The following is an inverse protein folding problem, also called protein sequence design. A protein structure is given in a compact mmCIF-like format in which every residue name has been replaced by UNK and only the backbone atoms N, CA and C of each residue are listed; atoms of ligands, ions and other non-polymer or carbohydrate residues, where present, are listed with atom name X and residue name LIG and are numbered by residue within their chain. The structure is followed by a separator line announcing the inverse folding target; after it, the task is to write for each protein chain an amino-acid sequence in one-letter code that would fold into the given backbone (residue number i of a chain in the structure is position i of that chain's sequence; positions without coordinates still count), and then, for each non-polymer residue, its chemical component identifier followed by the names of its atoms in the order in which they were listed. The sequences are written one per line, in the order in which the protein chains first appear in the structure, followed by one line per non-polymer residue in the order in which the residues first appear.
data_IF_546881293206
#
_entry.id   IF_546881293206
#
_cell.length_a   1.000
_cell.length_b   1.000
_cell.length_c   1.000
_cell.angle_alpha   90.00
_cell.angle_beta   90.00
_cell.angle_gamma   90.00
#
_symmetry.space_group_name_H-M   'P 1'
#
loop_
_entity.id
_entity.type
_entity.pdbx_description
1 polymer ?
#
# COMPACT_ATOMS: atom_id res chain seq x y z
N UNK A 1 52.37 -0.47 12.65
CA UNK A 1 51.09 -0.53 11.93
C UNK A 1 51.07 -2.01 11.13
N UNK A 2 49.36 -2.28 11.12
CA UNK A 2 48.91 -3.89 10.21
C UNK A 2 48.32 -3.21 9.00
N UNK A 3 48.80 -3.58 8.00
CA UNK A 3 47.70 -3.13 6.63
C UNK A 3 46.44 -4.09 7.01
N UNK A 4 45.69 -3.45 6.71
CA UNK A 4 44.18 -3.93 6.82
C UNK A 4 43.87 -4.15 5.22
N UNK A 5 44.56 -2.97 4.19
CA UNK A 5 43.97 -2.94 2.95
C UNK A 5 44.62 -2.21 2.59
N UNK A 6 44.62 -2.16 0.99
CA UNK A 6 45.41 -1.05 0.53
C UNK A 6 45.40 0.25 0.75
N UNK A 7 45.70 0.90 1.57
CA UNK A 7 46.01 2.44 1.40
C UNK A 7 45.69 2.60 3.40
N UNK A 8 44.91 1.63 4.20
CA UNK A 8 44.17 1.31 5.59
C UNK A 8 44.83 0.13 6.11
N UNK A 9 45.59 1.34 7.46
CA UNK A 9 46.33 0.23 8.52
C UNK A 9 45.70 0.97 9.98
N UNK A 10 45.55 0.13 10.36
CA UNK A 10 45.57 -0.54 12.21
C UNK A 10 46.42 -0.19 12.73
N UNK A 11 47.26 0.81 14.11
CA UNK A 11 48.06 0.78 14.83
C UNK A 11 47.48 -0.12 16.15
N UNK A 12 47.92 -0.77 17.05
CA UNK A 12 47.78 -1.44 18.06
C UNK A 12 48.79 -0.38 19.16
N UNK A 13 48.66 0.13 20.15
CA UNK A 13 49.71 -0.07 21.19
C UNK A 13 49.89 -1.30 21.90
N UNK A 14 51.31 -1.34 22.49
CA UNK A 14 51.78 -2.24 22.92
C UNK A 14 50.90 -2.94 24.00
N UNK A 15 50.81 -4.62 23.62
CA UNK A 15 50.07 -5.09 24.93
C UNK A 15 48.65 -6.00 24.55
N UNK A 16 48.10 -6.43 25.37
CA UNK A 16 46.13 -7.40 24.99
C UNK A 16 45.69 -6.12 24.98
N UNK A 17 44.80 -6.10 24.22
CA UNK A 17 43.51 -4.87 23.50
C UNK A 17 42.61 -5.72 24.96
N UNK A 18 42.36 -4.87 25.51
CA UNK A 18 41.17 -4.53 26.70
C UNK A 18 40.13 -3.65 26.39
N UNK A 19 38.77 -4.21 27.09
CA UNK A 19 38.06 -3.44 27.08
C UNK A 19 37.91 -1.55 27.54
N UNK A 20 38.29 -0.62 26.77
CA UNK A 20 38.16 0.71 26.79
C UNK A 20 39.62 0.92 26.14
N UNK A 21 40.41 0.30 25.29
CA UNK A 21 41.81 0.60 24.16
C UNK A 21 40.71 1.27 23.19
N UNK A 22 41.58 2.31 22.56
CA UNK A 22 41.55 2.99 21.49
C UNK A 22 42.08 2.48 20.32
N UNK A 23 41.27 2.33 19.12
CA UNK A 23 42.14 1.76 17.89
C UNK A 23 42.26 3.35 16.89
N UNK A 24 43.63 3.24 16.28
CA UNK A 24 43.78 4.28 15.59
C UNK A 24 43.84 3.37 13.70
N UNK A 25 43.24 4.21 13.58
CA UNK A 25 43.02 3.55 11.90
C UNK A 25 43.68 4.97 11.05
N UNK A 26 44.96 4.69 10.05
CA UNK A 26 45.41 5.31 9.32
C UNK A 26 45.12 5.25 7.90
N UNK A 27 44.69 6.49 7.24
CA UNK A 27 44.18 6.17 5.74
C UNK A 27 45.68 7.18 5.15
N UNK A 28 46.26 6.30 4.66
CA UNK A 28 47.09 7.37 3.32
C UNK A 28 47.39 6.87 2.01
N UNK A 29 47.34 7.60 1.06
CA UNK A 29 47.16 7.58 -0.16
C UNK A 29 45.88 7.18 -0.54
N UNK A 30 46.08 6.63 -1.88
CA UNK A 30 44.44 6.71 -2.67
C UNK A 30 43.46 5.37 -1.48
N UNK A 31 42.03 6.42 -1.64
CA UNK A 31 41.17 6.22 -0.67
C UNK A 31 40.73 4.76 -0.64
N UNK A 32 41.18 3.90 0.08
CA UNK A 32 40.07 2.76 0.87
C UNK A 32 40.05 1.91 -0.01
N UNK A 33 40.86 0.92 -0.81
CA UNK A 33 40.13 0.67 -2.21
C UNK A 33 39.25 -1.06 -1.41
N UNK A 34 39.15 -1.27 -0.41
CA UNK A 34 38.55 -2.44 0.45
C UNK A 34 37.13 -1.67 0.58
N UNK A 35 36.63 -0.87 0.81
CA UNK A 35 35.16 0.06 1.90
C UNK A 35 35.59 -0.54 2.53
N UNK A 36 36.48 -0.40 3.49
CA UNK A 36 36.34 -1.02 4.72
C UNK A 36 35.89 0.22 5.81
N UNK A 37 36.12 1.41 5.19
CA UNK A 37 36.13 2.75 6.55
C UNK A 37 34.42 2.85 6.23
N UNK A 38 33.94 3.10 4.52
CA UNK A 38 32.32 3.09 4.89
C UNK A 38 31.44 1.51 5.49
N UNK A 39 32.62 0.39 5.30
CA UNK A 39 31.58 -0.54 6.21
C UNK A 39 31.62 -0.41 7.64
N UNK A 40 32.70 0.21 7.93
CA UNK A 40 32.81 0.70 9.51
C UNK A 40 32.37 1.76 9.78
N UNK A 41 31.41 2.52 8.83
CA UNK A 41 30.65 3.35 9.24
C UNK A 41 31.24 5.34 9.43
N UNK A 42 32.74 4.86 9.10
CA UNK A 42 33.16 6.26 9.13
C UNK A 42 33.81 6.62 7.98
N UNK A 43 33.36 8.27 7.79
CA UNK A 43 33.02 9.01 6.33
C UNK A 43 32.36 8.43 5.60
N UNK A 44 31.38 8.12 6.06
CA UNK A 44 30.39 7.23 4.84
C UNK A 44 29.37 8.45 4.25
N UNK A 45 28.67 8.55 3.39
CA UNK A 45 27.53 9.50 3.07
C UNK A 45 25.98 9.51 3.32
N UNK A 46 25.75 8.01 3.84
CA UNK A 46 24.84 7.19 4.60
C UNK A 46 24.98 7.09 5.74
N UNK A 47 24.03 7.66 6.89
CA UNK A 47 23.62 6.11 7.59
C UNK A 47 22.75 5.83 7.84
N UNK A 48 22.38 4.90 9.11
CA UNK A 48 21.15 4.31 9.16
C UNK A 48 21.60 2.50 8.70
N UNK A 49 21.04 1.56 9.31
CA UNK A 49 21.08 0.35 9.48
C UNK A 49 20.16 -0.73 8.29
N UNK A 50 19.26 0.33 8.33
CA UNK A 50 18.20 -0.83 6.79
C UNK A 50 17.98 0.61 6.15
N UNK A 51 16.75 0.19 4.51
CA UNK A 51 15.99 1.02 3.89
C UNK A 51 14.98 2.08 4.95
N UNK A 52 14.78 2.13 6.01
CA UNK A 52 13.74 2.71 7.00
C UNK A 52 14.25 3.62 7.87
N UNK A 53 15.95 3.51 8.25
CA UNK A 53 16.46 4.82 8.57
C UNK A 53 17.80 4.90 8.28
N UNK A 54 17.91 4.93 6.61
CA UNK A 54 19.04 5.50 5.98
C UNK A 54 18.98 6.70 5.99
N UNK A 55 19.69 7.55 5.54
CA UNK A 55 19.98 8.89 6.05
C UNK A 55 21.13 9.64 5.22
N UNK A 56 21.15 10.97 5.02
CA UNK A 56 22.83 11.35 5.21
C UNK A 56 23.47 11.38 6.06
N UNK A 57 24.88 11.41 6.95
CA UNK A 57 24.93 11.26 7.78
C UNK A 57 25.28 12.71 8.65
N UNK A 58 25.32 12.77 9.70
CA UNK A 58 25.04 13.90 10.63
C UNK A 58 25.67 15.04 10.32
N UNK A 59 26.92 14.34 10.28
CA UNK A 59 28.41 15.29 10.06
C UNK A 59 28.37 16.35 8.57
N UNK A 60 27.51 15.73 7.48
CA UNK A 60 27.54 16.56 6.44
C UNK A 60 26.08 17.14 5.99
N UNK A 61 25.08 16.90 7.24
CA UNK A 61 24.16 18.20 6.99
C UNK A 61 24.24 19.08 8.08
N UNK A 62 25.31 19.01 9.63
CA UNK A 62 25.63 19.98 10.22
C UNK A 62 26.60 20.98 9.17
N UNK A 63 27.83 20.26 8.32
CA UNK A 63 28.60 21.12 7.74
C UNK A 63 29.21 20.26 6.63
N UNK A 64 28.37 20.53 5.05
CA UNK A 64 28.29 20.26 3.97
C UNK A 64 29.86 20.07 3.53
N UNK A 65 30.31 21.34 3.84
CA UNK A 65 32.22 21.39 3.16
C UNK A 65 33.13 19.84 3.50
N UNK A 66 32.28 19.17 4.63
CA UNK A 66 32.89 17.74 4.86
C UNK A 66 32.77 17.19 3.86
N UNK A 67 31.70 17.39 2.87
CA UNK A 67 31.91 16.18 1.63
C UNK A 67 32.59 16.11 0.74
N UNK A 68 33.10 15.10 0.58
CA UNK A 68 34.74 15.31 -0.60
C UNK A 68 34.79 15.29 -2.00
N UNK A 69 34.28 16.28 -2.45
CA UNK A 69 34.20 16.34 -4.17
C UNK A 69 35.45 15.88 -5.13
N UNK A 70 36.08 16.30 -4.14
CA UNK A 70 37.65 16.20 -5.08
C UNK A 70 38.04 14.66 -5.43
N UNK A 71 38.92 14.14 -5.39
CA UNK A 71 39.71 12.53 -5.79
C UNK A 71 41.33 13.46 -5.46
N UNK A 72 41.60 14.61 -5.96
CA UNK A 72 43.04 15.14 -5.84
C UNK A 72 42.89 16.37 -4.86
N UNK A 73 44.15 16.81 -4.34
CA UNK A 73 44.55 17.98 -4.39
C UNK A 73 44.17 18.96 -5.43
N UNK A 74 44.00 19.19 -6.28
CA UNK A 74 43.70 19.95 -7.28
C UNK A 74 42.47 21.39 -7.67
N UNK A 75 42.61 22.30 -7.90
CA UNK A 75 41.86 23.35 -7.45
C UNK A 75 40.91 22.99 -8.71
N UNK A 76 39.70 22.33 -8.40
CA UNK A 76 38.71 22.49 -9.76
C UNK A 76 38.21 21.08 -9.97
N UNK A 77 39.15 20.30 -9.06
CA UNK A 77 38.69 18.50 -8.89
C UNK A 77 37.02 18.36 -8.70
N UNK A 78 36.57 17.71 -9.34
CA UNK A 78 35.10 17.14 -8.78
C UNK A 78 34.93 15.91 -9.09
N UNK A 79 36.03 14.75 -9.30
CA UNK A 79 35.85 13.39 -9.64
C UNK A 79 35.08 12.54 -8.91
N UNK A 80 35.21 12.85 -7.49
CA UNK A 80 34.08 12.00 -6.81
C UNK A 80 32.55 12.15 -6.90
N UNK A 81 32.03 13.89 -7.30
CA UNK A 81 31.45 13.96 -7.63
C UNK A 81 30.88 13.27 -8.65
N UNK A 82 31.20 13.06 -9.78
CA UNK A 82 31.07 12.85 -11.30
C UNK A 82 30.84 10.89 -11.13
N UNK A 83 31.88 10.23 -9.95
CA UNK A 83 31.66 8.87 -9.75
C UNK A 83 30.24 9.31 -8.62
N UNK A 84 29.92 9.62 -7.73
CA UNK A 84 28.50 9.62 -7.28
C UNK A 84 27.58 9.76 -8.37
N UNK A 85 27.50 10.65 -9.32
CA UNK A 85 26.28 10.85 -10.55
C UNK A 85 26.74 9.41 -11.27
N UNK A 86 27.98 8.72 -11.54
CA UNK A 86 27.32 7.90 -12.28
C UNK A 86 26.97 6.49 -11.78
N UNK A 87 26.98 6.95 -10.68
CA UNK A 87 26.18 5.57 -9.65
C UNK A 87 24.52 5.24 -10.12
N UNK A 88 23.90 6.59 -10.43
CA UNK A 88 22.70 6.24 -10.93
C UNK A 88 22.34 4.97 -12.58
N UNK A 89 23.59 5.18 -12.94
CA UNK A 89 23.83 4.06 -14.07
C UNK A 89 23.86 2.73 -13.91
N UNK A 90 24.65 2.83 -12.78
CA UNK A 90 24.82 0.79 -11.95
C UNK A 90 23.63 0.39 -11.84
N UNK A 91 24.01 -0.89 -12.50
CA UNK A 91 22.68 -1.81 -12.44
C UNK A 91 23.56 -2.92 -10.95
N UNK A 92 23.13 -2.50 -9.74
CA UNK A 92 23.21 -2.91 -8.93
C UNK A 92 21.84 -3.64 -7.62
N UNK A 93 21.00 -3.81 -8.74
CA UNK A 93 19.84 -4.06 -7.99
C UNK A 93 19.37 -5.48 -8.55
N UNK A 94 18.70 -6.48 -8.17
CA UNK A 94 18.13 -7.86 -9.00
C UNK A 94 19.42 -8.05 -9.68
N UNK A 95 20.38 -9.04 -8.99
CA UNK A 95 21.53 -9.61 -9.54
C UNK A 95 21.73 -8.83 -10.61
N UNK A 96 21.99 -7.58 -10.85
CA UNK A 96 22.60 -6.75 -11.63
C UNK A 96 21.83 -6.40 -12.92
N UNK A 97 20.73 -6.82 -12.74
CA UNK A 97 19.50 -6.45 -13.75
C UNK A 97 19.09 -5.11 -13.81
N UNK A 98 19.13 -4.13 -12.38
CA UNK A 98 17.88 -2.88 -12.25
C UNK A 98 19.11 -1.76 -12.04
N UNK A 99 18.83 -0.74 -12.11
CA UNK A 99 19.66 0.54 -11.88
C UNK A 99 18.65 0.87 -10.86
N UNK A 100 18.82 1.35 -9.67
CA UNK A 100 18.16 2.28 -8.65
C UNK A 100 17.11 3.15 -8.72
N UNK A 101 17.17 3.70 -10.33
CA UNK A 101 16.29 4.76 -10.26
C UNK A 101 14.98 3.30 -11.36
N UNK A 102 15.19 2.23 -11.91
CA UNK A 102 14.69 1.67 -12.66
C UNK A 102 13.49 0.87 -11.91
N UNK A 103 14.46 0.29 -11.12
CA UNK A 103 13.69 -0.38 -10.04
C UNK A 103 13.03 0.24 -9.11
N UNK A 104 12.69 1.25 -8.47
CA UNK A 104 11.97 2.41 -8.05
C UNK A 104 11.05 2.78 -9.05
N UNK A 105 10.88 3.05 -10.21
CA UNK A 105 9.91 2.85 -11.46
C UNK A 105 8.93 1.95 -11.23
N UNK A 106 9.41 0.52 -11.52
CA UNK A 106 8.82 -0.49 -11.61
C UNK A 106 8.05 -1.06 -10.30
N UNK A 107 8.57 -0.93 -9.13
CA UNK A 107 8.02 -0.87 -7.89
C UNK A 107 6.31 0.18 -7.71
N UNK A 108 6.73 1.41 -8.14
CA UNK A 108 5.70 2.42 -8.58
C UNK A 108 4.48 2.09 -8.97
N UNK A 109 5.11 1.93 -10.57
CA UNK A 109 4.19 1.41 -11.28
C UNK A 109 3.36 -0.35 -10.98
N UNK A 110 4.11 -1.16 -10.30
CA UNK A 110 3.33 -2.25 -10.06
C UNK A 110 2.12 -1.69 -8.57
N UNK A 111 2.51 -0.52 -8.09
CA UNK A 111 1.53 -0.21 -6.87
C UNK A 111 0.60 0.20 -7.46
N UNK A 112 0.89 1.09 -8.83
CA UNK A 112 -0.19 1.78 -9.43
C UNK A 112 -1.24 0.76 -9.96
N UNK A 113 -0.92 -0.12 -10.59
CA UNK A 113 -1.56 -1.18 -11.09
C UNK A 113 -2.71 -2.09 -10.45
N UNK A 114 -1.96 -2.08 -9.00
CA UNK A 114 -2.77 -2.64 -7.66
C UNK A 114 -3.74 -1.52 -7.69
N UNK A 115 -3.50 -0.49 -7.26
CA UNK A 115 -4.73 0.33 -7.15
C UNK A 115 -5.69 0.64 -8.08
N UNK A 116 -5.43 0.37 -9.25
CA UNK A 116 -6.00 0.54 -10.09
C UNK A 116 -7.26 -0.65 -10.21
N UNK A 117 -6.51 -1.56 -10.27
CA UNK A 117 -7.12 -3.08 -10.28
C UNK A 117 -8.08 -3.06 -8.56
N UNK A 118 -7.54 -2.66 -7.74
CA UNK A 118 -8.47 -2.69 -6.90
C UNK A 118 -9.60 -2.11 -6.83
N UNK A 119 -9.49 -0.67 -7.42
CA UNK A 119 -10.87 -0.03 -7.90
C UNK A 119 -12.00 -0.35 -8.88
N UNK A 120 -11.08 -0.90 -9.70
CA UNK A 120 -12.53 -1.74 -10.31
C UNK A 120 -13.18 -2.57 -10.17
N UNK A 121 -12.35 -3.42 -8.86
CA UNK A 121 -12.97 -4.70 -8.36
C UNK A 121 -13.89 -4.15 -7.17
N UNK A 122 -13.60 -2.60 -6.75
CA UNK A 122 -15.05 -2.18 -5.77
C UNK A 122 -16.15 -1.42 -6.67
N UNK A 123 -15.15 -0.91 -7.73
CA UNK A 123 -16.91 -0.57 -8.77
C UNK A 123 -17.88 -1.79 -9.16
N UNK A 124 -17.16 -2.59 -9.40
CA UNK A 124 -17.85 -4.09 -9.52
C UNK A 124 -18.66 -4.94 -9.20
N UNK A 125 -18.14 -4.46 -7.73
CA UNK A 125 -18.49 -5.20 -6.04
C UNK A 125 -19.95 -4.06 -6.03
N UNK A 126 -19.47 -2.88 -6.03
CA UNK A 126 -20.79 -1.97 -5.64
C UNK A 126 -22.10 -2.31 -6.87
N UNK A 127 -22.04 -2.29 -8.16
CA UNK A 127 -22.68 -2.76 -9.05
C UNK A 127 -23.68 -3.90 -9.04
N UNK A 128 -22.73 -5.36 -8.28
CA UNK A 128 -22.92 -6.63 -8.36
C UNK A 128 -23.79 -6.16 -7.01
N UNK A 129 -23.64 -5.99 -6.11
CA UNK A 129 -24.52 -5.21 -4.56
C UNK A 129 -26.17 -4.67 -4.93
N UNK A 130 -25.54 -3.45 -5.73
CA UNK A 130 -26.73 -2.87 -6.08
C UNK A 130 -27.55 -3.61 -6.86
N UNK A 131 -27.48 -4.19 -7.42
CA UNK A 131 -28.19 -5.41 -8.77
C UNK A 131 -28.76 -6.16 -8.05
N UNK A 132 -28.15 -6.73 -6.82
CA UNK A 132 -28.58 -7.88 -6.06
C UNK A 132 -30.26 -6.92 -5.07
N UNK A 133 -29.77 -5.56 -4.80
CA UNK A 133 -30.24 -5.22 -3.87
C UNK A 133 -31.54 -5.12 -4.45
N UNK A 134 -31.87 -4.15 -5.56
CA UNK A 134 -33.23 -3.97 -6.82
C UNK A 134 -33.38 -5.20 -6.97
N UNK A 135 -32.89 -6.88 -7.31
CA UNK A 135 -33.42 -7.80 -7.34
C UNK A 135 -34.00 -8.32 -6.01
N UNK A 136 -33.77 -7.95 -4.66
CA UNK A 136 -34.34 -8.17 -3.63
C UNK A 136 -35.63 -7.37 -3.32
N UNK A 137 -35.98 -6.02 -3.95
CA UNK A 137 -36.93 -5.23 -3.66
C UNK A 137 -37.56 -5.73 -4.88
N UNK A 138 -37.55 -6.06 -5.97
CA UNK A 138 -38.34 -6.59 -6.74
C UNK A 138 -39.35 -8.04 -6.41
N UNK A 139 -38.41 -8.83 -5.46
CA UNK A 139 -38.95 -10.26 -5.45
C UNK A 139 -39.82 -9.77 -3.77
N UNK A 140 -39.35 -8.66 -3.36
CA UNK A 140 -39.84 -8.78 -2.11
C UNK A 140 -40.91 -7.75 -2.01
N UNK A 141 -41.45 -6.89 -3.29
CA UNK A 141 -42.17 -5.33 -3.39
C UNK A 141 -43.38 -6.03 -3.64
N UNK A 142 -43.72 -6.51 -2.66
CA UNK A 142 -45.59 -6.18 -2.19
C UNK A 142 -46.13 -4.89 -3.01
N UNK A 143 -46.92 -5.08 -4.29
CA UNK A 143 -47.81 -4.03 -4.34
C UNK A 143 -48.47 -3.66 -4.00
N UNK A 144 -48.35 -2.67 -2.92
CA UNK A 144 -49.43 -2.12 -2.15
C UNK A 144 -51.02 -2.05 -2.97
N UNK A 145 -50.85 -1.43 -4.40
CA UNK A 145 -51.71 -1.43 -5.17
C UNK A 145 -52.69 -2.96 -5.60
N UNK A 146 -51.60 -3.86 -5.20
CA UNK A 146 -52.26 -5.32 -6.12
C UNK A 146 -52.74 -5.83 -4.56
N UNK A 147 -52.13 -5.82 -3.42
CA UNK A 147 -53.27 -5.96 -2.21
C UNK A 147 -53.85 -5.86 -2.05
N UNK A 148 -54.36 -4.37 -2.23
CA UNK A 148 -55.30 -3.52 -1.98
C UNK A 148 -56.64 -3.88 -3.05
N UNK A 149 -56.51 -3.81 -3.69
CA UNK A 149 -56.93 -4.75 -4.82
C UNK A 149 -57.62 -6.08 -4.67
N UNK A 150 -56.77 -6.61 -4.25
CA UNK A 150 -57.15 -8.03 -3.83
C UNK A 150 -58.03 -8.14 -2.31
N UNK A 151 -57.73 -7.06 -1.79
CA UNK A 151 -58.48 -6.79 -0.80
C UNK A 151 -59.96 -6.13 -0.65
N UNK A 152 -60.34 -5.14 -1.93
CA UNK A 152 -60.73 -4.79 -1.79
C UNK A 152 -62.26 -6.26 -2.95
N UNK A 153 -61.53 -6.76 -3.96
CA UNK A 153 -62.22 -8.12 -4.34
C UNK A 153 -62.81 -9.08 -3.08
N UNK A 154 -61.72 -9.34 -2.30
CA UNK A 154 -62.63 -9.89 -1.08
C UNK A 154 -63.54 -9.08 -0.18
N UNK A 155 -63.49 -8.16 -0.37
CA UNK A 155 -64.66 -7.34 0.39
C UNK A 155 -65.60 -7.27 -0.39
N UNK A 156 -65.54 -7.07 -1.99
CA UNK A 156 -67.24 -7.18 -2.46
C UNK A 156 -67.45 -8.51 -2.37
N UNK A 157 -66.79 -9.93 -3.09
CA UNK A 157 -67.02 -10.76 -2.52
C UNK A 157 -68.00 -11.62 -1.56
N UNK A 158 -67.21 -10.66 0.11
CA UNK A 158 -67.99 -11.07 0.94
C UNK A 158 -69.68 -10.01 1.25
N UNK A 159 -69.29 -9.23 0.41
CA UNK A 159 -70.69 -8.34 0.53
C UNK A 159 -71.43 -9.08 -0.93
N UNK A 160 -71.65 -9.43 -1.79
CA UNK A 160 -71.91 -10.09 -2.26
C UNK A 160 -72.45 -11.50 -1.87
N UNK A 161 -71.70 -12.37 -1.25
CA UNK A 161 -72.50 -13.54 -0.28
C UNK A 161 -73.10 -12.99 0.97
N UNK A 162 -73.03 -11.98 1.67
CA UNK A 162 -73.80 -11.51 2.30
C UNK A 162 -75.45 -11.09 1.82
N UNK A 163 -75.42 -10.70 0.52
CA UNK A 163 -76.72 -10.44 -0.17
C UNK A 163 -77.08 -12.01 -0.65
N UNK A 164 -76.56 -12.56 -1.07
CA UNK A 164 -76.77 -13.93 -1.31
C UNK A 164 -77.72 -14.79 -0.02
N UNK A 165 -77.22 -15.01 0.81
CA UNK A 165 -77.75 -15.51 2.32
C UNK A 165 -79.07 -14.63 2.31
N UNK A 166 -79.22 -12.79 2.69
CA UNK A 166 -79.92 -12.33 2.94
C UNK A 166 -81.38 -12.80 1.60
N UNK A 167 -81.23 -12.31 0.27
CA UNK A 167 -82.12 -12.92 -0.39
C UNK A 167 -82.74 -14.70 -0.28
N UNK A 168 -81.33 -15.30 -0.20
CA UNK A 168 -82.18 -16.68 0.43
C UNK A 168 -82.89 -16.72 1.72
N UNK A 169 -82.29 -15.83 2.82
CA UNK A 169 -83.47 -16.11 3.77
C UNK A 169 -84.47 -15.50 3.66
N UNK A 170 -85.03 -14.38 2.65
CA UNK A 170 -86.29 -13.76 2.02
C UNK A 170 -87.33 -14.56 1.45
N UNK A 171 -86.62 -15.65 1.17
CA UNK A 171 -87.00 -16.87 -0.06
C UNK A 171 -87.47 -17.86 0.63
N UNK A 172 -86.65 -18.52 1.86
CA UNK A 172 -87.27 -19.06 2.70
C UNK A 172 -88.60 -18.50 3.68
N UNK A 173 -88.43 -17.24 3.92
CA UNK A 173 -89.59 -16.79 4.60
C UNK A 173 -90.91 -16.79 3.86
N UNK A 174 -90.67 -16.00 2.59
CA UNK A 174 -91.91 -15.94 1.54
C UNK A 174 -92.30 -17.80 1.47
N UNK A 175 -91.66 -18.58 1.13
CA UNK A 175 -92.16 -20.16 1.31
C UNK A 175 -93.04 -20.42 2.43
N UNK A 176 -92.51 -20.16 3.93
CA UNK A 176 -92.66 -20.47 5.08
C UNK A 176 -94.29 -20.23 5.17
N UNK A 177 -94.35 -18.71 4.70
CA UNK A 177 -95.41 -17.91 5.04
C UNK A 177 -96.98 -18.20 3.60
N UNK A 178 -96.74 -18.44 2.96
CA UNK A 178 -96.98 -19.52 1.51
C UNK A 178 -98.11 -20.92 1.98
N UNK A 179 -96.82 -21.07 3.54
CA UNK A 179 -97.75 -22.72 3.78
C UNK A 179 -98.61 -22.61 4.92
N UNK A 180 -98.33 -21.22 5.94
CA UNK A 180 -99.04 -21.23 6.90
C UNK A 180 -100.52 -20.12 6.94
#
# INVERSE_FOLDING_TARGET
PVAIAEGVYASFGAGTLTAGDEIAVLVDGQPDQAGILPALGINGLFQGGDAKTIAVASRLRDDPNQFATAHTRNAGDNANVLALIATRGLRVLDNGQFTIESAYQATVSEVGVRVDQNRRLNETQELVRSTLENRRSDASGVSIDEEVGMLILEQQAYAAAARLITTARENIATLLGLIG
#
